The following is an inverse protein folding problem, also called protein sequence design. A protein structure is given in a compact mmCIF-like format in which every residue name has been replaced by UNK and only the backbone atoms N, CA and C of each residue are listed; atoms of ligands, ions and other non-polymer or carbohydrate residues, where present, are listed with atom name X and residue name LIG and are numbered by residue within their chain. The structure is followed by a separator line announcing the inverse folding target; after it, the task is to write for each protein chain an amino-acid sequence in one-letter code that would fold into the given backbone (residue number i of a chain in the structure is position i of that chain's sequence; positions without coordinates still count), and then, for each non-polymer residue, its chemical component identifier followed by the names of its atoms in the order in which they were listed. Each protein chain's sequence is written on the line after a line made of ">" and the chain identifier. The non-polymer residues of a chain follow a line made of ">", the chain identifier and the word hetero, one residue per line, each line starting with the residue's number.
data_IF_428016514948
#
_entry.id   IF_428016514948
#
_cell.length_a   1.000
_cell.length_b   1.000
_cell.length_c   1.000
_cell.angle_alpha   90.00
_cell.angle_beta   90.00
_cell.angle_gamma   90.00
#
_symmetry.space_group_name_H-M   'P 1'
#
loop_
_entity.id
_entity.type
_entity.pdbx_description
1 polymer ?
#
# COMPACT_ATOMS: atom_id res chain seq x y z
N UNK A 1 -5.25 -4.19 -16.08
CA UNK A 1 -4.21 -4.38 -15.77
C UNK A 1 -3.41 -4.18 -17.33
N UNK A 2 -3.04 -2.89 -17.03
CA UNK A 2 -2.00 -2.80 -18.53
C UNK A 2 -0.68 -4.07 -19.13
N UNK A 3 0.09 -3.90 -18.03
CA UNK A 3 0.99 -5.03 -18.18
C UNK A 3 1.55 -5.82 -17.12
N UNK A 4 1.99 -6.77 -16.93
CA UNK A 4 2.41 -7.66 -15.62
C UNK A 4 4.01 -8.56 -16.45
N UNK A 5 4.71 -8.42 -14.94
CA UNK A 5 5.88 -9.60 -15.33
C UNK A 5 5.57 -9.95 -13.91
N UNK A 6 6.02 -11.73 -14.26
CA UNK A 6 5.64 -12.59 -13.24
C UNK A 6 6.77 -13.58 -13.33
N UNK A 7 7.68 -14.25 -12.44
CA UNK A 7 9.00 -14.66 -12.12
C UNK A 7 7.93 -15.92 -11.16
N UNK A 8 7.85 -17.39 -11.94
CA UNK A 8 6.89 -18.12 -10.90
C UNK A 8 8.36 -19.20 -10.41
N UNK A 9 8.72 -19.31 -8.93
CA UNK A 9 8.92 -20.99 -8.56
C UNK A 9 8.25 -21.79 -8.23
N UNK A 10 8.19 -23.03 -7.92
CA UNK A 10 7.85 -23.67 -7.31
C UNK A 10 6.00 -23.75 -6.99
N UNK A 11 5.63 -22.94 -8.33
CA UNK A 11 4.16 -23.02 -7.84
C UNK A 11 3.69 -21.13 -7.15
N UNK A 12 4.71 -20.88 -7.12
CA UNK A 12 4.32 -19.24 -6.42
C UNK A 12 5.43 -18.08 -7.26
N UNK A 13 4.27 -16.65 -7.13
CA UNK A 13 5.17 -15.66 -7.67
C UNK A 13 6.60 -15.10 -6.33
N UNK A 14 7.43 -15.55 -6.93
CA UNK A 14 9.17 -14.71 -6.30
C UNK A 14 9.29 -13.47 -6.37
N UNK A 15 8.63 -12.86 -7.78
CA UNK A 15 8.92 -11.70 -8.12
C UNK A 15 7.90 -11.00 -9.22
N UNK A 16 6.94 -10.14 -8.83
CA UNK A 16 5.71 -9.36 -9.38
C UNK A 16 6.08 -7.87 -9.89
N UNK A 17 5.80 -7.28 -11.33
CA UNK A 17 5.69 -5.90 -11.46
C UNK A 17 4.95 -6.15 -12.62
N UNK A 18 3.91 -5.34 -11.80
CA UNK A 18 2.44 -5.02 -12.34
C UNK A 18 2.59 -3.33 -12.43
N UNK A 19 1.99 -3.38 -13.38
CA UNK A 19 0.99 -1.64 -13.92
C UNK A 19 -0.37 -1.56 -14.51
N UNK A 20 -1.39 -0.77 -13.70
CA UNK A 20 -2.45 -1.06 -13.78
C UNK A 20 -3.25 0.75 -13.94
N UNK A 21 -4.43 0.28 -14.71
CA UNK A 21 -4.69 1.63 -14.82
C UNK A 21 -6.31 1.97 -13.87
N UNK A 22 -6.71 2.86 -13.42
CA UNK A 22 -7.29 3.34 -12.88
C UNK A 22 -8.49 4.38 -13.34
N UNK A 23 -9.35 4.87 -12.88
CA UNK A 23 -9.64 6.34 -13.30
C UNK A 23 -9.09 6.85 -12.82
N UNK A 24 -8.74 8.28 -13.50
CA UNK A 24 -7.59 9.14 -12.91
C UNK A 24 -6.53 8.76 -12.65
N UNK A 25 -5.40 7.62 -12.32
CA UNK A 25 -4.55 7.34 -12.12
C UNK A 25 -4.04 6.03 -12.59
N UNK A 26 -2.61 5.87 -12.67
CA UNK A 26 -2.11 4.68 -12.96
C UNK A 26 -1.45 4.63 -12.05
N UNK A 27 -1.11 3.16 -11.38
CA UNK A 27 -0.58 2.00 -10.25
C UNK A 27 0.04 1.03 -10.68
N UNK A 28 1.50 1.56 -10.33
CA UNK A 28 3.03 1.33 -10.56
C UNK A 28 3.01 -0.04 -9.36
N UNK A 29 3.87 -1.24 -9.27
CA UNK A 29 4.07 -2.12 -8.21
C UNK A 29 4.75 -2.99 -8.19
N UNK A 30 5.83 -2.87 -7.46
CA UNK A 30 6.65 -4.48 -7.83
C UNK A 30 6.96 -4.58 -6.51
N UNK A 31 6.77 -5.89 -6.29
CA UNK A 31 6.48 -6.99 -4.93
C UNK A 31 7.89 -8.32 -5.03
N UNK A 32 8.82 -8.77 -4.42
CA UNK A 32 9.82 -9.43 -5.05
C UNK A 32 9.91 -10.02 -3.33
N UNK A 33 10.11 -11.74 -3.18
CA UNK A 33 10.83 -12.51 -2.33
C UNK A 33 12.51 -12.53 -2.21
N UNK A 34 13.44 -11.98 -3.43
CA UNK A 34 14.42 -12.09 -3.33
C UNK A 34 15.05 -10.33 -3.37
N UNK A 35 14.58 -9.79 -3.41
CA UNK A 35 15.04 -8.35 -3.31
C UNK A 35 15.51 -7.97 -1.78
N UNK A 36 16.05 -7.30 -1.32
CA UNK A 36 16.39 -6.70 0.37
C UNK A 36 15.37 -6.04 0.51
N UNK A 37 14.38 -6.71 2.02
CA UNK A 37 13.29 -6.43 2.18
C UNK A 37 13.38 -4.53 2.48
N UNK A 38 12.63 -3.98 1.70
CA UNK A 38 11.94 -2.81 1.59
C UNK A 38 10.97 -2.17 1.37
N UNK A 39 9.97 -0.88 1.68
CA UNK A 39 8.37 -1.24 1.56
C UNK A 39 8.56 0.67 0.98
N UNK A 40 7.82 1.25 0.34
CA UNK A 40 7.49 2.36 -0.04
C UNK A 40 6.05 2.23 -0.64
N UNK A 41 4.96 3.59 -0.40
CA UNK A 41 4.00 3.45 -1.25
C UNK A 41 4.06 4.84 -1.74
N UNK A 42 4.08 5.61 -3.03
CA UNK A 42 4.26 7.03 -3.40
C UNK A 42 2.61 7.15 -3.92
N UNK A 43 2.42 8.53 -3.37
CA UNK A 43 1.11 9.44 -4.37
C UNK A 43 1.89 10.31 -5.12
N UNK A 44 1.89 10.35 -6.38
CA UNK A 44 2.67 11.58 -6.93
C UNK A 44 1.51 11.87 -8.13
N UNK A 45 0.98 12.96 -7.29
CA UNK A 45 0.47 14.26 -8.26
C UNK A 45 0.90 15.50 -8.51
N UNK A 46 -0.27 16.26 -9.17
CA UNK A 46 0.18 17.31 -9.85
C UNK A 46 0.45 18.62 -8.68
N UNK A 47 0.09 18.46 -7.60
CA UNK A 47 0.20 19.15 -6.40
C UNK A 47 1.27 18.92 -5.48
N UNK A 48 1.33 17.58 -5.10
CA UNK A 48 2.25 17.13 -4.50
C UNK A 48 2.31 15.57 -4.58
N UNK A 49 4.02 15.09 -3.68
CA UNK A 49 4.14 13.84 -3.53
C UNK A 49 3.84 13.52 -2.12
N UNK A 50 2.91 12.27 -1.91
CA UNK A 50 2.93 11.69 -0.33
C UNK A 50 3.80 10.69 -0.80
N UNK A 51 4.50 10.07 0.05
CA UNK A 51 5.27 8.96 0.34
C UNK A 51 5.35 8.45 1.87
N UNK A 52 5.02 6.88 1.84
CA UNK A 52 4.74 6.53 3.21
C UNK A 52 5.78 5.15 3.50
N UNK A 53 6.76 5.56 4.05
CA UNK A 53 8.10 4.75 4.27
C UNK A 53 7.87 3.37 4.57
N UNK A 54 7.02 3.38 5.27
CA UNK A 54 6.69 2.02 5.48
C UNK A 54 5.22 1.51 5.79
N UNK A 55 4.32 1.22 4.54
CA UNK A 55 3.32 1.34 4.43
C UNK A 55 2.44 0.05 5.42
N UNK A 56 3.22 -1.10 5.02
CA UNK A 56 2.62 -2.28 5.55
C UNK A 56 2.85 -2.98 6.89
N UNK A 57 4.50 -2.71 7.55
CA UNK A 57 4.88 -3.56 8.58
C UNK A 57 5.51 -2.42 9.44
N UNK A 58 4.86 -0.84 9.68
CA UNK A 58 5.49 -0.26 10.39
C UNK A 58 5.79 -1.31 12.17
N UNK A 59 7.15 -0.96 12.37
CA UNK A 59 7.74 -1.58 13.52
C UNK A 59 8.22 -2.71 13.33
N UNK A 60 8.45 -3.22 12.18
CA UNK A 60 9.57 -4.24 11.63
C UNK A 60 10.45 -3.79 10.66
N UNK A 61 10.21 -3.21 9.89
CA UNK A 61 11.20 -2.41 8.74
C UNK A 61 11.29 -0.60 8.99
N UNK A 62 11.03 -0.47 10.36
CA UNK A 62 10.95 0.95 10.48
C UNK A 62 9.66 1.78 11.26
N UNK A 63 9.71 3.25 11.15
CA UNK A 63 8.64 4.12 11.74
C UNK A 63 7.92 4.47 10.69
N UNK A 64 6.26 3.62 11.32
CA UNK A 64 5.40 4.38 10.27
C UNK A 64 5.73 6.18 9.83
N UNK A 65 5.81 6.48 8.66
CA UNK A 65 5.96 8.13 8.67
C UNK A 65 5.65 8.13 7.28
N UNK A 66 4.89 9.41 7.04
CA UNK A 66 3.93 10.08 5.61
C UNK A 66 5.33 11.67 5.58
N UNK A 67 5.59 11.91 4.64
CA UNK A 67 6.39 12.47 3.91
C UNK A 67 5.52 13.34 2.79
N UNK A 68 5.55 14.12 2.90
CA UNK A 68 4.49 15.13 1.84
C UNK A 68 5.27 16.10 1.15
N UNK A 69 5.64 16.20 0.29
CA UNK A 69 6.39 17.87 -0.87
C UNK A 69 5.92 17.86 -2.11
N UNK A 70 5.17 19.18 -1.78
CA UNK A 70 4.28 20.20 -2.36
C UNK A 70 5.63 20.49 -3.54
N UNK A 71 4.70 21.08 -4.66
CA UNK A 71 5.45 21.62 -5.94
C UNK A 71 5.88 22.95 -5.42
N UNK A 72 5.98 23.76 -4.62
CA UNK A 72 6.27 24.83 -4.52
C UNK A 72 8.06 24.42 -3.62
N UNK A 73 8.47 23.30 -3.40
CA UNK A 73 9.53 22.40 -2.87
C UNK A 73 9.42 22.62 -1.06
N UNK A 74 8.37 23.06 -0.61
CA UNK A 74 8.31 22.66 0.67
C UNK A 74 8.49 21.29 1.19
N UNK A 75 8.24 20.49 2.39
CA UNK A 75 8.07 19.63 2.96
C UNK A 75 7.51 19.60 3.97
N UNK A 76 6.25 18.90 4.51
CA UNK A 76 5.91 18.23 5.72
C UNK A 76 6.01 16.46 6.13
N UNK A 77 6.67 16.81 7.53
CA UNK A 77 6.98 14.80 7.63
C UNK A 77 5.85 14.81 9.08
N UNK A 78 4.79 13.94 8.69
CA UNK A 78 4.61 12.93 9.89
C UNK A 78 4.85 11.79 10.33
N UNK A 79 4.80 11.86 11.90
CA UNK A 79 5.56 10.61 12.34
C UNK A 79 4.69 9.71 13.27
N UNK A 80 4.79 8.32 13.56
CA UNK A 80 4.21 7.39 14.08
C UNK A 80 4.96 6.48 14.65
N UNK A 81 6.01 6.95 15.74
CA UNK A 81 7.11 6.51 16.38
C UNK A 81 6.64 4.60 16.89
N UNK A 82 5.51 4.84 18.04
CA UNK A 82 4.73 3.89 18.20
C UNK A 82 3.38 3.46 18.19
N UNK A 83 3.40 3.50 16.66
CA UNK A 83 2.22 3.14 16.34
C UNK A 83 2.38 1.66 16.04
N UNK A 84 1.31 0.62 16.72
CA UNK A 84 0.79 -0.61 15.88
C UNK A 84 -0.34 -0.49 15.63
N UNK A 85 -0.32 -0.81 14.29
CA UNK A 85 -1.40 -1.16 13.22
C UNK A 85 -2.00 -2.10 13.27
N UNK A 86 -1.73 -3.65 14.18
CA UNK A 86 -2.92 -4.21 14.48
C UNK A 86 -3.63 -4.15 15.38
N UNK A 87 -3.00 -3.48 16.82
CA UNK A 87 -3.90 -2.86 17.67
C UNK A 87 -4.91 -1.73 17.61
N UNK A 88 -4.42 -1.04 16.42
CA UNK A 88 -5.40 -0.14 15.72
C UNK A 88 -6.57 -0.77 14.44
N UNK A 89 -6.24 -1.52 14.23
CA UNK A 89 -7.25 -2.56 13.42
C UNK A 89 -8.36 -3.09 14.05
N UNK A 90 -7.51 -3.89 15.45
CA UNK A 90 -8.62 -3.97 16.08
C UNK A 90 -9.45 -3.04 16.96
N UNK A 91 -9.12 -2.19 17.33
CA UNK A 91 -10.11 -1.02 18.03
C UNK A 91 -10.84 -0.56 16.46
N UNK A 92 -10.54 -0.54 15.55
CA UNK A 92 -11.29 0.03 14.70
C UNK A 92 -12.42 -0.60 14.17
N UNK A 93 -12.20 -2.72 13.83
CA UNK A 93 -13.13 -3.77 14.16
C UNK A 93 -14.15 -3.59 15.83
N UNK A 94 -13.84 -3.02 16.66
CA UNK A 94 -14.36 -3.50 18.14
C UNK A 94 -15.22 -1.86 17.60
N UNK A 95 -14.85 -0.26 17.46
CA UNK A 95 -15.65 0.56 17.23
C UNK A 95 -16.50 0.24 15.86
N UNK A 96 -16.61 -0.12 15.14
CA UNK A 96 -17.30 -0.97 13.68
C UNK A 96 -18.58 -1.67 14.07
N UNK A 97 -18.20 -2.76 15.22
CA UNK A 97 -19.21 -3.69 15.99
C UNK A 97 -20.47 -2.73 16.70
N UNK A 98 -19.81 -0.99 17.64
CA UNK A 98 -20.78 -0.24 17.95
C UNK A 98 -21.52 0.51 16.82
N UNK A 99 -21.39 0.07 15.16
CA UNK A 99 -21.98 1.03 14.57
C UNK A 99 -21.24 2.18 13.85
N UNK A 100 -20.21 2.56 14.06
CA UNK A 100 -19.23 3.35 13.10
C UNK A 100 -18.74 2.84 12.20
N UNK A 101 -18.69 3.74 11.25
CA UNK A 101 -18.06 3.22 9.30
C UNK A 101 -17.08 2.89 9.30
N UNK A 102 -16.53 2.07 9.68
CA UNK A 102 -15.34 1.28 9.31
C UNK A 102 -14.55 2.03 7.98
N UNK A 103 -13.25 2.21 7.72
CA UNK A 103 -12.47 2.95 6.94
C UNK A 103 -12.10 1.83 5.34
N UNK A 104 -11.98 0.80 5.48
CA UNK A 104 -11.79 -0.16 4.65
C UNK A 104 -12.82 -1.23 4.79
N UNK A 105 -14.05 -0.66 4.03
CA UNK A 105 -15.28 -1.39 3.54
C UNK A 105 -14.42 -2.92 2.75
N UNK A 106 -15.69 -4.21 3.03
CA UNK A 106 -15.73 -5.53 2.40
C UNK A 106 -15.25 -5.48 1.03
N UNK A 107 -16.07 -4.43 0.15
CA UNK A 107 -16.04 -3.99 -1.21
C UNK A 107 -14.63 -3.69 -1.60
N UNK A 108 -13.92 -2.80 -1.11
CA UNK A 108 -12.45 -2.91 -1.28
C UNK A 108 -11.44 -3.98 -1.27
N UNK A 109 -11.60 -4.79 -0.35
CA UNK A 109 -11.36 -5.80 -0.14
C UNK A 109 -11.07 -6.72 -1.38
N UNK A 110 -12.54 -7.22 -1.60
CA UNK A 110 -13.22 -7.58 -2.96
C UNK A 110 -12.53 -7.60 -4.21
N UNK A 111 -12.49 -6.29 -4.25
CA UNK A 111 -11.81 -5.25 -5.46
C UNK A 111 -10.16 -5.76 -5.92
N UNK A 112 -9.49 -5.48 -4.19
CA UNK A 112 -8.55 -5.84 -4.05
C UNK A 112 -8.01 -7.29 -4.59
N UNK A 113 -8.97 -8.09 -4.20
CA UNK A 113 -8.53 -9.33 -4.55
C UNK A 113 -9.01 -10.17 -5.94
N UNK A 114 -10.39 -9.33 -6.30
CA UNK A 114 -10.42 -9.51 -8.25
C UNK A 114 -9.24 -8.75 -9.04
N UNK A 115 -8.21 -7.80 -8.71
CA UNK A 115 -7.13 -7.13 -9.04
C UNK A 115 -5.96 -8.52 -8.94
N UNK A 116 -5.61 -9.12 -7.82
CA UNK A 116 -4.78 -10.47 -7.93
C UNK A 116 -5.15 -11.74 -8.28
N UNK A 117 -6.70 -12.19 -8.42
CA UNK A 117 -7.10 -12.98 -9.42
C UNK A 117 -6.51 -12.51 -10.73
N UNK A 118 -6.71 -11.04 -11.09
CA UNK A 118 -5.89 -10.53 -12.82
C UNK A 118 -4.88 -10.73 -12.76
N UNK A 119 -4.18 -10.45 -11.92
CA UNK A 119 -2.42 -10.76 -11.74
C UNK A 119 -2.25 -12.16 -12.08
N UNK A 120 -2.64 -13.50 -11.24
CA UNK A 120 -2.19 -14.27 -11.63
C UNK A 120 -2.57 -15.42 -12.59
N UNK A 121 -3.74 -15.16 -13.17
CA UNK A 121 -4.56 -15.85 -14.17
C UNK A 121 -3.26 -15.40 -15.95
#
# INVERSE_FOLDING_TARGET
>A
ILSKQLTMEKGVDVHALVTAEFDGFTHDSTTSMRMVPWQCAEFHGEKALARLTVPYNPLVFGEARLELIKSDGSSENFRWPSANHYVLQVEAFQRAMQGERYACPLEFSRGTQAMLDDILA
#
